data_IF_616136741715
#
_entry.id   IF_616136741715
#
_cell.length_a   1.000
_cell.length_b   1.000
_cell.length_c   1.000
_cell.angle_alpha   90.00
_cell.angle_beta   90.00
_cell.angle_gamma   90.00
#
_symmetry.space_group_name_H-M   'P 1'
#
loop_
_entity.id
_entity.type
_entity.pdbx_description
1 polymer ?
#
# COMPACT_ATOMS: atom_id res chain seq x y z
N UNK A 1 0.04 -1.12 -9.92
CA UNK A 1 0.73 -1.49 -8.48
C UNK A 1 2.10 -1.18 -8.57
N UNK A 2 2.59 -1.37 -7.44
CA UNK A 2 4.32 -0.62 -7.03
C UNK A 2 5.13 -1.89 -7.56
N UNK A 3 6.40 -1.43 -7.91
CA UNK A 3 7.51 -2.50 -8.50
C UNK A 3 7.53 -3.37 -7.47
N UNK A 4 7.46 -4.64 -7.34
CA UNK A 4 7.99 -5.64 -6.56
C UNK A 4 9.61 -5.94 -6.35
N UNK A 5 10.37 -5.08 -5.45
CA UNK A 5 11.50 -5.58 -5.26
C UNK A 5 12.46 -6.39 -3.89
N UNK A 6 13.27 -7.25 -4.58
CA UNK A 6 13.63 -7.86 -3.29
C UNK A 6 12.66 -9.00 -2.72
N UNK A 7 12.24 -9.52 -3.59
CA UNK A 7 11.18 -10.63 -2.73
C UNK A 7 11.18 -11.41 -3.88
N UNK A 8 12.03 -12.04 -4.64
CA UNK A 8 11.98 -12.82 -5.49
C UNK A 8 12.12 -14.02 -4.64
N UNK A 9 12.61 -14.51 -3.96
CA UNK A 9 13.25 -15.55 -2.93
C UNK A 9 12.20 -16.40 -2.48
N UNK A 10 11.27 -15.28 -2.28
CA UNK A 10 9.79 -15.72 -1.13
C UNK A 10 8.77 -15.83 -2.50
N UNK A 11 8.96 -15.18 -3.54
CA UNK A 11 7.54 -15.51 -4.55
C UNK A 11 8.41 -16.60 -5.09
N UNK A 12 9.14 -16.95 -5.44
CA UNK A 12 9.80 -18.37 -6.11
C UNK A 12 9.27 -19.45 -5.12
N UNK A 13 9.64 -19.06 -3.61
CA UNK A 13 8.90 -20.43 -2.95
C UNK A 13 7.23 -20.19 -2.34
N UNK A 14 6.87 -19.41 -3.05
CA UNK A 14 4.98 -19.59 -3.12
C UNK A 14 4.78 -20.03 -4.53
N UNK A 15 5.26 -20.02 -5.38
CA UNK A 15 5.03 -20.42 -6.90
C UNK A 15 5.65 -22.34 -6.57
N UNK A 16 6.13 -22.35 -6.10
CA UNK A 16 6.82 -23.95 -5.33
C UNK A 16 5.80 -24.25 -4.77
N UNK A 17 5.43 -23.83 -4.09
CA UNK A 17 3.95 -24.63 -3.00
C UNK A 17 3.08 -24.45 -3.53
N UNK A 18 2.61 -23.83 -4.44
CA UNK A 18 1.45 -23.43 -5.51
C UNK A 18 1.03 -25.24 -6.10
N UNK A 19 2.49 -25.85 -6.42
CA UNK A 19 2.63 -26.77 -7.62
C UNK A 19 2.55 -27.18 -6.74
N UNK A 20 2.39 -27.59 -5.59
CA UNK A 20 2.07 -29.43 -5.13
C UNK A 20 1.35 -29.59 -4.88
N UNK A 21 1.14 -31.45 -4.90
CA UNK A 21 -0.10 -31.81 -4.85
C UNK A 21 -0.53 -31.84 -3.22
N UNK A 22 0.39 -31.59 -2.56
CA UNK A 22 0.09 -31.69 -0.81
C UNK A 22 0.80 -30.62 -0.17
N UNK A 23 0.11 -29.59 0.43
CA UNK A 23 0.44 -28.42 1.45
C UNK A 23 0.80 -27.68 0.30
N UNK A 24 -0.43 -27.35 -0.11
CA UNK A 24 -0.51 -26.50 -1.82
C UNK A 24 -0.64 -25.03 -1.43
N UNK A 25 -0.71 -24.57 0.03
CA UNK A 25 -1.59 -23.12 0.20
C UNK A 25 0.05 -22.56 0.89
N UNK A 26 0.41 -21.57 0.38
CA UNK A 26 1.50 -21.23 1.27
C UNK A 26 0.92 -20.17 2.37
N UNK A 27 1.28 -20.00 3.96
CA UNK A 27 1.62 -18.84 4.50
C UNK A 27 2.11 -18.39 4.66
N UNK A 28 2.36 -17.10 4.63
CA UNK A 28 3.25 -15.65 4.71
C UNK A 28 3.70 -15.43 5.63
N UNK A 29 4.56 -15.64 6.18
CA UNK A 29 4.94 -15.25 8.07
C UNK A 29 5.65 -14.48 8.30
N UNK A 30 5.22 -13.05 8.78
CA UNK A 30 5.89 -12.43 9.16
C UNK A 30 5.60 -10.99 9.49
N UNK A 31 6.31 -10.16 10.30
CA UNK A 31 5.74 -8.84 11.30
C UNK A 31 4.85 -8.40 10.51
N UNK A 32 4.22 -7.33 11.30
CA UNK A 32 3.36 -6.35 10.41
C UNK A 32 4.44 -5.05 9.45
N UNK A 33 4.01 -5.13 8.30
CA UNK A 33 4.89 -4.21 7.57
C UNK A 33 5.95 -4.50 7.06
N UNK A 34 6.03 -5.87 6.71
CA UNK A 34 7.19 -6.12 6.38
C UNK A 34 7.53 -6.51 4.95
N UNK A 35 6.21 -6.79 4.40
CA UNK A 35 5.70 -6.72 2.96
C UNK A 35 5.38 -7.67 2.20
N UNK A 36 4.57 -8.59 3.07
CA UNK A 36 3.83 -9.80 2.83
C UNK A 36 3.08 -9.83 1.56
N UNK A 37 2.68 -8.43 1.67
CA UNK A 37 1.33 -8.28 0.39
C UNK A 37 2.24 -8.22 -1.04
N UNK A 38 3.51 -7.21 -0.61
CA UNK A 38 4.15 -7.15 -1.76
C UNK A 38 4.55 -8.73 -2.71
N UNK A 39 4.48 -9.53 -1.55
CA UNK A 39 5.20 -11.01 -2.20
C UNK A 39 3.87 -11.19 -3.32
N UNK A 40 2.55 -11.49 -3.01
CA UNK A 40 1.31 -11.46 -3.61
C UNK A 40 1.42 -10.78 -4.71
N UNK A 41 1.29 -9.80 -4.33
CA UNK A 41 1.55 -8.66 -5.95
C UNK A 41 2.80 -8.97 -7.29
N UNK A 42 3.92 -9.07 -6.24
CA UNK A 42 4.76 -9.62 -6.91
C UNK A 42 4.33 -10.83 -8.09
N UNK A 43 4.11 -12.25 -7.34
CA UNK A 43 3.37 -13.07 -7.90
C UNK A 43 2.15 -12.78 -8.75
N UNK A 44 1.58 -12.16 -8.37
CA UNK A 44 0.57 -11.64 -9.49
C UNK A 44 0.87 -11.08 -10.90
N UNK A 45 1.71 -10.29 -10.81
CA UNK A 45 3.00 -9.36 -11.56
C UNK A 45 3.33 -10.72 -12.78
N UNK A 46 4.09 -11.85 -11.68
CA UNK A 46 4.57 -12.62 -12.67
C UNK A 46 3.39 -14.02 -13.70
N UNK A 47 2.35 -13.51 -12.81
CA UNK A 47 1.42 -14.64 -13.38
C UNK A 47 1.28 -13.79 -14.79
N UNK A 48 0.56 -12.48 -14.83
CA UNK A 48 -0.10 -11.88 -15.60
C UNK A 48 1.12 -11.44 -17.13
N UNK A 49 2.62 -11.44 -16.66
CA UNK A 49 3.66 -11.74 -17.20
C UNK A 49 4.32 -13.04 -17.89
N UNK A 50 3.17 -13.83 -17.39
CA UNK A 50 3.63 -15.29 -17.83
C UNK A 50 4.71 -16.18 -17.35
N UNK A 51 5.72 -15.74 -16.62
CA UNK A 51 6.92 -16.07 -15.65
C UNK A 51 6.85 -17.03 -14.84
N UNK A 52 5.89 -17.85 -14.98
CA UNK A 52 5.16 -18.90 -14.05
C UNK A 52 4.99 -20.11 -15.23
N UNK A 53 5.70 -21.41 -13.91
CA UNK A 53 4.97 -22.42 -14.47
C UNK A 53 3.67 -22.73 -15.42
N UNK A 54 3.56 -23.38 -16.35
CA UNK A 54 1.94 -23.61 -17.26
C UNK A 54 1.14 -23.68 -16.30
N UNK A 55 1.00 -24.25 -15.17
CA UNK A 55 0.21 -24.64 -14.37
C UNK A 55 -0.75 -23.59 -13.41
N UNK A 56 0.14 -22.75 -13.03
CA UNK A 56 -0.46 -20.98 -12.67
C UNK A 56 -0.77 -20.13 -13.47
N UNK A 57 -0.29 -20.19 -14.94
CA UNK A 57 -0.44 -19.21 -16.15
C UNK A 57 -1.85 -18.92 -16.15
N UNK A 58 -2.60 -19.45 -16.25
CA UNK A 58 -4.43 -19.37 -16.41
C UNK A 58 -4.67 -19.60 -14.79
N UNK A 59 -4.06 -19.05 -13.94
CA UNK A 59 -4.82 -18.98 -12.47
C UNK A 59 -4.84 -17.31 -12.32
N UNK A 60 -6.33 -17.06 -11.83
CA UNK A 60 -6.09 -15.94 -11.37
C UNK A 60 -6.29 -15.39 -9.73
N UNK A 61 -5.41 -14.54 -8.86
CA UNK A 61 -5.18 -14.22 -7.55
C UNK A 61 -6.52 -13.43 -7.20
N UNK A 62 -7.05 -13.25 -6.25
CA UNK A 62 -8.37 -12.31 -6.01
C UNK A 62 -7.71 -12.28 -4.67
N UNK A 63 -7.79 -11.05 -4.25
CA UNK A 63 -7.78 -10.82 -2.42
C UNK A 63 -9.49 -11.08 -2.40
N UNK A 64 -9.71 -11.95 -0.93
CA UNK A 64 -10.54 -12.15 0.08
C UNK A 64 -10.26 -10.86 1.02
N UNK A 65 -11.06 -9.81 0.77
CA UNK A 65 -11.51 -9.15 1.85
C UNK A 65 -12.76 -9.27 2.79
N UNK A 66 -12.48 -9.61 4.08
CA UNK A 66 -13.79 -9.79 5.07
C UNK A 66 -14.36 -8.77 5.33
N UNK A 67 -13.57 -7.54 5.71
CA UNK A 67 -14.17 -6.18 5.93
C UNK A 67 -15.30 -6.24 5.06
N UNK A 68 -14.44 -6.14 3.74
CA UNK A 68 -15.74 -5.90 2.63
C UNK A 68 -16.61 -6.32 2.48
N UNK A 69 -16.31 -7.75 2.83
CA UNK A 69 -18.24 -8.82 2.56
C UNK A 69 -19.13 -8.54 3.76
N UNK A 70 -18.92 -8.00 4.98
CA UNK A 70 -19.17 -7.68 5.98
C UNK A 70 -19.96 -6.15 5.81
N UNK A 71 -18.91 -4.99 4.68
CA UNK A 71 -19.54 -3.67 4.66
C UNK A 71 -21.20 -3.82 4.09
N UNK A 72 -22.10 -2.91 4.67
CA UNK A 72 -23.08 -3.25 3.92
C UNK A 72 -24.51 -4.18 3.63
N UNK A 73 -23.74 -5.32 5.56
CA UNK A 73 -25.03 -6.13 5.38
C UNK A 73 -25.24 -5.64 6.79
N UNK A 74 -26.85 -5.60 6.69
CA UNK A 74 -27.58 -5.38 7.82
C UNK A 74 -27.86 -6.34 8.85
N UNK A 75 -27.94 -7.70 8.43
CA UNK A 75 -28.15 -8.85 8.96
C UNK A 75 -27.44 -9.59 9.26
N UNK A 76 -26.93 -10.77 9.75
CA UNK A 76 -25.94 -11.77 9.74
C UNK A 76 -26.31 -13.06 8.51
N UNK A 77 -27.76 -13.16 8.29
CA UNK A 77 -27.85 -14.03 6.95
C UNK A 77 -27.17 -13.43 5.55
N UNK A 78 -27.79 -12.41 5.26
CA UNK A 78 -26.34 -11.90 4.16
C UNK A 78 -25.22 -12.05 4.05
N UNK A 79 -24.43 -11.61 5.19
CA UNK A 79 -23.05 -12.32 5.19
C UNK A 79 -22.40 -13.57 5.04
N UNK A 80 -23.84 -14.59 5.63
CA UNK A 80 -23.89 -15.70 5.19
C UNK A 80 -23.51 -16.24 3.81
N UNK A 81 -24.71 -15.68 3.52
CA UNK A 81 -25.37 -15.85 1.88
C UNK A 81 -24.28 -15.61 0.77
N UNK A 82 -23.52 -14.13 1.57
CA UNK A 82 -22.50 -13.59 0.13
C UNK A 82 -21.56 -14.44 0.17
N UNK A 83 -20.80 -15.12 1.76
CA UNK A 83 -19.36 -16.04 1.83
C UNK A 83 -19.78 -17.47 1.55
N UNK A 84 -21.28 -17.91 1.26
CA UNK A 84 -21.69 -19.31 0.39
C UNK A 84 -21.45 -19.00 -1.09
N UNK A 85 -21.71 -17.57 -1.25
CA UNK A 85 -21.49 -17.14 -2.72
C UNK A 85 -20.86 -17.47 -3.25
N UNK A 86 -19.92 -16.69 -2.53
CA UNK A 86 -18.19 -16.20 -3.01
C UNK A 86 -17.76 -17.96 -3.34
N UNK A 87 -17.74 -18.71 -2.24
CA UNK A 87 -16.94 -20.11 -2.03
C UNK A 87 -17.69 -20.42 -3.25
N UNK A 88 -19.07 -20.90 -3.26
CA UNK A 88 -19.82 -21.69 -4.69
C UNK A 88 -19.02 -20.91 -5.89
N UNK A 89 -18.63 -20.18 -6.45
CA UNK A 89 -18.18 -19.59 -7.36
C UNK A 89 -16.45 -19.57 -7.66
N UNK A 90 -15.78 -19.67 -6.17
CA UNK A 90 -14.42 -20.22 -6.66
C UNK A 90 -14.08 -21.44 -6.37
N UNK A 91 -15.19 -22.29 -5.72
CA UNK A 91 -14.90 -23.88 -6.13
C UNK A 91 -15.46 -24.48 -7.47
N UNK A 92 -16.77 -23.42 -8.43
CA UNK A 92 -16.71 -23.88 -9.71
C UNK A 92 -15.60 -23.62 -11.00
N UNK A 93 -15.21 -21.83 -10.32
CA UNK A 93 -13.82 -21.78 -10.96
C UNK A 93 -12.69 -22.36 -10.58
N UNK A 94 -11.70 -23.24 -10.37
CA UNK A 94 -10.71 -24.21 -10.25
C UNK A 94 -9.65 -23.38 -10.74
N UNK A 95 -9.51 -22.00 -11.47
CA UNK A 95 -8.67 -20.97 -11.65
C UNK A 95 -8.15 -20.16 -10.78
N UNK A 96 -8.82 -20.06 -9.45
CA UNK A 96 -9.28 -19.10 -8.80
C UNK A 96 -7.83 -19.04 -7.47
N UNK A 97 -6.89 -18.34 -7.27
CA UNK A 97 -6.19 -18.56 -5.95
C UNK A 97 -6.79 -17.24 -4.92
N UNK A 98 -7.15 -17.33 -3.98
CA UNK A 98 -7.69 -16.48 -2.71
C UNK A 98 -6.38 -16.45 -2.13
N UNK A 99 -5.78 -14.86 -2.20
CA UNK A 99 -5.04 -13.77 -1.28
C UNK A 99 -6.20 -13.86 -0.04
N UNK A 100 -5.72 -13.92 1.02
CA UNK A 100 -6.66 -13.85 2.34
C UNK A 100 -5.50 -13.44 3.42
N UNK A 101 -5.72 -11.93 3.35
CA UNK A 101 -4.70 -11.40 4.72
C UNK A 101 -4.96 -11.27 5.97
N UNK A 102 -4.78 -11.47 7.33
CA UNK A 102 -4.80 -11.83 8.45
C UNK A 102 -5.57 -13.14 8.78
N UNK A 103 -5.07 -14.22 7.81
CA UNK A 103 -5.55 -15.78 7.93
C UNK A 103 -5.68 -16.12 9.23
N UNK A 104 -5.56 -15.97 10.12
CA UNK A 104 -5.71 -15.89 11.92
C UNK A 104 -7.11 -15.79 12.07
N UNK A 105 -7.73 -14.28 11.53
CA UNK A 105 -9.29 -14.17 11.47
C UNK A 105 -10.13 -14.64 11.30
N UNK A 106 -9.88 -16.26 10.16
CA UNK A 106 -10.55 -16.76 9.94
C UNK A 106 -10.11 -18.35 10.56
N UNK A 107 -9.48 -18.13 11.09
CA UNK A 107 -9.34 -19.23 11.53
C UNK A 107 -9.48 -19.41 13.30
N UNK A 108 -8.95 -18.92 13.60
CA UNK A 108 -9.15 -18.54 15.27
C UNK A 108 -10.44 -17.50 15.40
N UNK A 109 -11.94 -18.43 15.51
CA UNK A 109 -13.02 -17.56 16.00
C UNK A 109 -12.90 -16.62 16.95
N UNK A 110 -12.08 -15.46 16.33
CA UNK A 110 -11.58 -14.31 17.70
C UNK A 110 -12.81 -13.15 17.64
N UNK A 111 -13.52 -13.38 18.26
CA UNK A 111 -13.83 -11.64 18.90
C UNK A 111 -14.86 -10.60 18.21
N UNK A 112 -15.72 -11.13 17.38
CA UNK A 112 -16.78 -10.33 16.27
C UNK A 112 -17.70 -11.70 15.85
N UNK A 113 -19.07 -11.30 15.89
CA UNK A 113 -19.78 -12.05 15.48
C UNK A 113 -19.53 -12.64 14.14
N UNK A 114 -19.68 -11.71 13.36
CA UNK A 114 -19.49 -11.88 11.76
C UNK A 114 -18.21 -12.96 10.84
N UNK A 115 -16.89 -12.70 12.45
CA UNK A 115 -15.67 -13.67 11.67
C UNK A 115 -15.98 -15.10 12.65
N UNK A 116 -16.49 -15.55 13.16
CA UNK A 116 -17.28 -16.87 13.40
C UNK A 116 -17.98 -17.66 12.22
N UNK A 117 -18.54 -16.65 11.93
CA UNK A 117 -19.29 -17.17 10.38
C UNK A 117 -18.63 -17.71 9.24
N UNK A 118 -17.73 -16.65 8.84
CA UNK A 118 -16.71 -17.02 8.14
C UNK A 118 -15.95 -17.74 8.15
N UNK A 119 -15.53 -18.28 9.47
CA UNK A 119 -14.48 -19.32 9.88
C UNK A 119 -15.30 -20.81 9.90
N UNK A 120 -16.68 -20.78 10.21
CA UNK A 120 -17.07 -21.94 10.03
C UNK A 120 -17.53 -22.53 8.53
N UNK A 121 -17.43 -21.46 7.68
CA UNK A 121 -17.16 -21.82 6.16
C UNK A 121 -16.36 -21.77 5.43
N UNK A 122 -15.40 -20.98 5.74
CA UNK A 122 -13.87 -21.25 5.14
C UNK A 122 -13.02 -22.05 5.33
N UNK A 123 -13.53 -22.51 6.81
CA UNK A 123 -12.18 -23.80 7.35
C UNK A 123 -12.21 -24.94 7.09
N UNK A 124 -13.66 -25.81 6.74
CA UNK A 124 -13.93 -27.07 6.50
C UNK A 124 -13.54 -26.66 5.12
N UNK A 125 -13.64 -26.13 3.88
CA UNK A 125 -13.42 -26.15 2.60
C UNK A 125 -12.08 -25.88 2.25
N UNK A 126 -11.46 -24.97 3.49
CA UNK A 126 -9.66 -25.13 3.25
C UNK A 126 -9.28 -26.47 3.86
N UNK A 127 -9.39 -27.00 4.61
CA UNK A 127 -9.17 -28.27 5.41
C UNK A 127 -9.61 -29.58 4.60
N UNK A 128 -10.37 -29.27 3.62
CA UNK A 128 -11.05 -30.71 2.49
C UNK A 128 -10.20 -30.46 0.93
N UNK A 129 -9.47 -29.10 1.20
CA UNK A 129 -8.52 -29.02 -0.39
C UNK A 129 -9.63 -27.91 -1.38
N UNK A 130 -10.60 -27.92 -1.45
CA UNK A 130 -11.69 -27.12 -2.20
C UNK A 130 -11.15 -26.42 -2.35
N UNK A 131 -10.49 -25.13 -2.21
CA UNK A 131 -9.82 -23.77 -2.16
C UNK A 131 -8.56 -24.11 -2.62
N UNK A 132 -7.79 -23.36 -3.07
CA UNK A 132 -6.29 -22.81 -2.96
C UNK A 132 -6.04 -21.66 -2.56
N UNK A 133 -5.25 -21.29 -1.80
CA UNK A 133 -4.90 -19.78 -1.31
C UNK A 133 -3.82 -19.86 -0.86
N UNK A 134 -3.56 -18.46 -0.71
CA UNK A 134 -2.01 -17.84 -0.11
C UNK A 134 -2.58 -16.67 1.14
N UNK A 135 -2.45 -17.71 2.52
CA UNK A 135 -2.36 -16.75 3.75
C UNK A 135 -1.08 -15.97 4.23
N UNK A 136 -1.59 -14.93 4.80
CA UNK A 136 -0.65 -14.05 5.42
C UNK A 136 -0.99 -13.67 6.95
N UNK A 137 -0.03 -13.90 7.72
CA UNK A 137 -0.10 -13.95 9.30
C UNK A 137 0.97 -13.37 9.55
N UNK A 138 0.97 -12.98 11.21
CA UNK A 138 2.12 -13.16 12.30
C UNK A 138 2.65 -14.80 12.85
N UNK A 139 4.34 -14.40 13.34
CA UNK A 139 4.27 -16.02 13.95
C UNK A 139 3.43 -16.52 15.03
N UNK A 140 3.32 -15.61 16.11
CA UNK A 140 2.75 -15.91 17.21
C UNK A 140 1.21 -15.96 16.45
N UNK A 141 0.23 -15.60 15.55
CA UNK A 141 -0.88 -15.76 15.42
C UNK A 141 -0.93 -17.15 14.69
N UNK A 142 0.33 -18.02 13.68
CA UNK A 142 0.14 -18.80 13.06
C UNK A 142 0.35 -20.11 14.31
N UNK A 143 1.28 -19.75 15.25
CA UNK A 143 1.45 -20.77 16.30
C UNK A 143 0.26 -21.34 17.09
N UNK A 144 -0.46 -20.14 17.57
CA UNK A 144 -1.82 -19.97 18.47
C UNK A 144 -2.97 -20.75 17.64
N UNK A 145 -2.75 -20.73 16.06
CA UNK A 145 -4.15 -21.28 15.67
C UNK A 145 -4.09 -22.39 14.34
N UNK A 146 -2.95 -22.17 13.81
CA UNK A 146 -2.84 -23.72 12.94
C UNK A 146 -1.93 -24.15 13.29
N UNK A 147 -0.86 -24.24 14.40
CA UNK A 147 -0.29 -25.12 14.59
C UNK A 147 -0.48 -26.28 15.61
N UNK A 148 -2.38 -25.88 16.04
CA UNK A 148 -2.82 -26.76 16.67
C UNK A 148 -3.88 -27.74 15.86
N UNK A 149 -3.79 -27.02 14.72
CA UNK A 149 -5.09 -27.47 13.78
C UNK A 149 -4.50 -28.84 12.61
N UNK A 150 -4.31 -30.00 13.43
CA UNK A 150 -3.77 -30.84 12.19
C UNK A 150 -4.42 -31.17 10.71
N UNK A 151 -5.92 -30.58 10.72
CA UNK A 151 -6.26 -30.69 9.37
C UNK A 151 -5.73 -29.18 8.32
N UNK A 152 -5.51 -28.16 9.13
CA UNK A 152 -5.37 -27.18 8.38
C UNK A 152 -3.35 -27.21 8.18
N UNK A 153 -2.92 -27.46 9.45
CA UNK A 153 -1.69 -28.17 9.32
C UNK A 153 -1.19 -28.59 7.58
N UNK A 154 -1.66 -29.70 7.55
CA UNK A 154 -1.43 -30.75 6.34
C UNK A 154 -2.19 -30.25 5.38
N UNK A 155 -2.64 -28.87 5.02
CA UNK A 155 -2.48 -28.35 3.65
C UNK A 155 -1.87 -26.89 3.41
N UNK A 156 -0.95 -26.28 4.57
CA UNK A 156 -0.60 -25.15 4.43
C UNK A 156 1.04 -25.77 4.74
N UNK A 157 1.81 -24.43 3.94
CA UNK A 157 3.07 -24.61 3.62
C UNK A 157 3.90 -23.13 3.93
N UNK A 158 4.66 -22.51 5.16
CA UNK A 158 4.61 -21.67 5.90
C UNK A 158 6.17 -21.12 5.14
N UNK A 159 6.27 -19.56 5.07
CA UNK A 159 7.00 -18.85 4.12
C UNK A 159 7.19 -17.69 4.97
N UNK A 160 8.47 -17.77 5.38
CA UNK A 160 8.54 -16.75 6.23
C UNK A 160 9.41 -15.36 5.10
N UNK A 161 8.72 -14.25 5.82
CA UNK A 161 9.30 -12.63 4.89
C UNK A 161 9.64 -12.27 6.38
N UNK A 162 11.10 -11.76 6.20
CA UNK A 162 11.84 -11.09 7.15
C UNK A 162 11.85 -9.93 6.91
N UNK A 163 11.77 -9.29 7.79
CA UNK A 163 12.41 -7.67 7.98
C UNK A 163 13.36 -7.59 6.86
N UNK A 164 13.21 -6.63 6.01
CA UNK A 164 14.19 -6.07 5.06
C UNK A 164 15.50 -5.54 5.24
N UNK A 165 16.69 -5.89 5.00
CA UNK A 165 18.05 -4.89 5.67
C UNK A 165 18.09 -3.34 5.05
N UNK A 166 18.79 -2.65 5.81
CA UNK A 166 18.65 -1.64 5.26
C UNK A 166 19.30 -0.87 3.98
N UNK A 167 20.18 -1.94 3.29
CA UNK A 167 20.58 -1.91 1.90
C UNK A 167 19.16 -2.45 0.96
N UNK A 168 18.07 -3.63 1.38
CA UNK A 168 17.07 -4.08 0.61
C UNK A 168 16.30 -2.56 0.76
N UNK A 169 16.02 -2.12 1.89
CA UNK A 169 15.31 -1.13 2.03
C UNK A 169 15.27 0.03 0.73
N UNK A 170 16.94 0.52 1.05
CA UNK A 170 17.16 1.11 0.25
C UNK A 170 16.87 1.45 -1.28
N UNK A 171 16.80 0.05 -2.04
CA UNK A 171 16.42 -0.58 -3.17
C UNK A 171 14.97 -0.16 -3.21
N UNK A 172 13.82 -0.57 -2.32
CA UNK A 172 12.77 -0.59 -2.35
C UNK A 172 12.79 0.91 -2.70
N UNK A 173 12.89 2.35 -1.70
CA UNK A 173 12.78 2.86 -2.01
C UNK A 173 12.90 4.05 -3.26
N UNK A 174 13.88 3.50 -3.72
CA UNK A 174 14.73 4.09 -4.93
C UNK A 174 13.47 3.37 -5.75
N UNK A 175 13.21 2.65 -5.67
CA UNK A 175 11.75 2.00 -6.73
C UNK A 175 10.63 2.35 -6.74
N UNK A 176 10.55 3.03 -5.58
CA UNK A 176 9.27 3.77 -5.73
C UNK A 176 9.14 5.20 -5.66
N UNK A 177 10.28 5.80 -5.76
CA UNK A 177 10.48 7.13 -5.78
C UNK A 177 9.82 8.22 -6.22
N UNK A 178 9.89 7.66 -7.58
CA UNK A 178 9.13 8.85 -8.68
C UNK A 178 7.52 8.66 -8.99
N UNK A 179 7.34 7.40 -8.05
CA UNK A 179 5.64 7.80 -7.56
C UNK A 179 5.39 8.31 -6.69
N UNK A 180 5.74 8.61 -6.05
CA UNK A 180 6.00 9.58 -4.46
C UNK A 180 6.36 10.86 -5.34
N UNK A 181 7.29 11.54 -6.02
CA UNK A 181 7.54 12.73 -6.80
C UNK A 181 6.60 13.30 -7.59
N UNK A 182 5.97 12.07 -8.20
CA UNK A 182 4.73 12.37 -8.82
C UNK A 182 3.48 12.49 -8.18
N UNK A 183 3.31 11.60 -7.15
CA UNK A 183 1.94 12.09 -6.05
C UNK A 183 2.49 13.73 -5.09
N UNK A 184 3.09 14.07 -4.83
CA UNK A 184 3.10 14.48 -4.37
C UNK A 184 3.56 16.80 -5.17
N UNK A 185 4.38 16.13 -6.30
CA UNK A 185 4.52 17.60 -7.04
C UNK A 185 6.23 17.69 -6.85
N UNK A 186 7.41 16.74 -6.05
CA UNK A 186 8.24 17.60 -5.52
C UNK A 186 9.15 16.64 -5.73
N UNK A 187 10.40 16.69 -5.61
CA UNK A 187 11.80 16.18 -6.03
C UNK A 187 12.52 15.87 -4.88
N UNK A 188 12.92 14.50 -4.60
CA UNK A 188 13.94 13.94 -3.99
C UNK A 188 15.00 13.97 -4.23
N UNK A 189 16.06 14.09 -3.33
CA UNK A 189 17.24 14.16 -3.53
C UNK A 189 17.97 12.89 -3.52
N UNK A 190 19.55 12.72 -4.25
CA UNK A 190 19.54 11.22 -4.59
C UNK A 190 20.35 10.93 -2.89
N UNK A 191 20.48 11.41 -2.10
CA UNK A 191 21.34 10.62 -1.07
C UNK A 191 19.63 10.30 -0.08
N UNK A 192 18.62 11.01 -0.46
CA UNK A 192 17.87 11.09 0.55
C UNK A 192 17.50 9.47 0.87
N UNK A 193 16.86 8.66 0.07
CA UNK A 193 16.33 7.31 0.37
C UNK A 193 17.40 6.33 1.61
N UNK A 194 18.96 6.18 0.92
CA UNK A 194 19.66 5.73 2.36
C UNK A 194 19.62 6.37 3.81
N UNK A 195 19.33 8.08 2.92
CA UNK A 195 19.15 8.72 4.49
C UNK A 195 18.00 7.98 5.42
N UNK A 196 16.73 8.39 4.96
CA UNK A 196 15.48 7.78 5.36
C UNK A 196 15.55 6.49 5.75
N UNK A 197 15.77 5.09 5.24
CA UNK A 197 16.01 3.96 5.28
C UNK A 197 17.24 3.86 6.98
N UNK A 198 17.99 4.28 6.61
CA UNK A 198 18.91 4.52 8.08
C UNK A 198 18.23 5.46 9.24
N UNK A 199 17.28 6.52 9.18
CA UNK A 199 17.03 7.00 10.16
C UNK A 199 15.81 6.10 10.93
N UNK A 200 14.95 5.80 9.73
CA UNK A 200 13.57 5.04 10.13
C UNK A 200 14.19 3.28 11.07
N UNK A 201 15.51 3.19 10.86
CA UNK A 201 15.56 1.90 11.28
C UNK A 201 16.12 2.22 12.88
N UNK A 202 16.80 3.42 12.63
CA UNK A 202 17.34 3.87 14.09
C UNK A 202 16.53 4.30 15.30
N UNK A 203 15.49 4.95 14.88
CA UNK A 203 15.07 5.99 15.81
C UNK A 203 12.99 5.53 15.82
N UNK A 204 12.79 4.90 14.97
CA UNK A 204 11.14 4.51 15.03
C UNK A 204 11.32 2.71 15.31
N UNK A 205 11.26 2.64 16.71
CA UNK A 205 11.21 1.53 17.09
C UNK A 205 9.35 0.97 17.23
N UNK A 206 9.61 -0.23 17.28
CA UNK A 206 7.65 -1.26 17.34
C UNK A 206 7.23 -1.08 15.99
N UNK A 207 8.05 -0.79 14.48
CA UNK A 207 7.73 -0.67 13.48
C UNK A 207 8.68 -1.83 12.57
N UNK A 208 8.38 -2.11 11.31
CA UNK A 208 9.66 -3.05 10.47
C UNK A 208 9.64 -2.07 9.32
N UNK A 209 10.83 -2.48 8.87
CA UNK A 209 11.34 -2.08 7.20
C UNK A 209 10.64 -2.87 6.29
N UNK A 210 10.33 -2.61 5.33
CA UNK A 210 10.47 -1.35 5.33
C UNK A 210 9.61 -0.44 4.92
N UNK A 211 7.83 -0.59 5.51
CA UNK A 211 6.67 0.54 5.91
C UNK A 211 6.81 1.33 6.70
N UNK A 212 7.76 0.93 7.76
CA UNK A 212 7.94 2.28 8.18
C UNK A 212 8.95 3.70 7.78
N UNK A 213 9.66 3.16 6.42
CA UNK A 213 10.82 4.23 6.00
C UNK A 213 10.05 4.59 4.80
N UNK A 214 8.92 3.76 4.37
CA UNK A 214 7.79 4.57 3.52
C UNK A 214 6.86 5.54 3.75
N UNK A 215 6.52 5.40 4.70
CA UNK A 215 5.92 6.02 5.74
C UNK A 215 6.57 7.82 5.62
N UNK A 216 8.10 7.40 6.30
CA UNK A 216 9.24 8.98 6.24
C UNK A 216 8.86 9.28 5.32
N UNK A 217 8.71 8.97 3.82
CA UNK A 217 9.39 9.58 2.23
C UNK A 217 8.23 10.02 2.29
N UNK A 218 6.54 9.46 2.40
CA UNK A 218 5.68 10.19 2.21
C UNK A 218 5.51 11.42 2.92
N UNK A 219 5.39 11.10 4.18
CA UNK A 219 5.57 12.23 5.13
C UNK A 219 6.00 13.48 5.20
N UNK A 220 7.33 12.84 4.63
CA UNK A 220 8.52 14.09 4.02
C UNK A 220 8.47 14.87 2.48
N UNK A 221 7.20 14.31 1.68
CA UNK A 221 7.13 14.43 0.37
C UNK A 221 5.81 15.36 0.90
N UNK A 222 5.02 15.32 1.43
CA UNK A 222 3.50 15.59 1.56
C UNK A 222 3.92 16.99 2.59
N UNK A 223 4.62 17.22 3.55
CA UNK A 223 5.25 18.29 4.35
C UNK A 223 6.13 19.33 3.43
N UNK A 224 6.84 18.83 1.97
CA UNK A 224 7.56 20.08 0.92
C UNK A 224 6.37 20.13 0.66
N UNK A 225 5.48 19.20 0.20
CA UNK A 225 4.06 20.05 -0.79
C UNK A 225 3.73 20.97 -0.13
N UNK A 226 3.08 20.60 0.52
CA UNK A 226 2.49 22.64 1.85
C UNK A 226 3.38 23.50 1.92
N UNK A 227 4.69 23.43 2.17
CA UNK A 227 5.43 24.26 2.37
C UNK A 227 5.43 24.91 0.81
N UNK A 228 5.56 24.22 -0.37
CA UNK A 228 5.89 24.62 -1.73
C UNK A 228 4.64 25.75 -1.73
N UNK A 229 3.27 25.14 -1.25
CA UNK A 229 1.86 25.10 -1.79
C UNK A 229 1.24 26.97 -0.83
N UNK A 230 2.25 26.90 0.21
CA UNK A 230 1.67 28.15 1.06
C UNK A 230 2.57 28.80 1.45
N UNK A 231 4.25 29.01 0.41
CA UNK A 231 5.13 29.53 0.02
C UNK A 231 4.33 30.87 -0.89
N UNK A 232 4.38 32.38 -0.72
CA UNK A 232 3.88 33.10 -1.84
C UNK A 232 4.44 32.75 -3.07
N UNK A 233 4.04 32.57 -4.29
CA UNK A 233 4.95 32.70 -5.36
C UNK A 233 5.57 33.89 -5.57
N UNK A 234 6.21 33.90 -6.59
CA UNK A 234 6.90 35.30 -7.48
C UNK A 234 6.06 35.81 -7.66
N UNK A 235 4.47 35.02 -8.46
CA UNK A 235 3.52 36.02 -8.99
C UNK A 235 2.38 36.75 -8.05
N UNK A 236 2.38 36.17 -6.70
CA UNK A 236 0.96 36.39 -5.44
C UNK A 236 2.20 37.93 -5.49
N UNK A 237 3.36 37.79 -5.62
CA UNK A 237 4.51 38.66 -4.35
C UNK A 237 4.30 40.06 -5.80
N UNK A 238 4.27 39.94 -7.02
CA UNK A 238 4.20 40.87 -8.29
C UNK A 238 2.77 40.88 -8.32
N UNK A 239 1.88 40.30 -8.07
CA UNK A 239 0.27 40.75 -8.14
C UNK A 239 -0.11 41.81 -6.80
N UNK A 240 0.20 41.19 -5.58
CA UNK A 240 0.45 41.99 -4.26
C UNK A 240 0.95 43.65 -4.42
N UNK A 241 2.23 43.81 -5.00
CA UNK A 241 3.01 44.71 -5.66
C UNK A 241 2.11 45.70 -6.51
N UNK A 242 1.33 44.98 -7.43
CA UNK A 242 0.78 45.71 -8.58
C UNK A 242 -0.64 46.33 -7.76
N UNK A 243 -1.45 45.80 -6.96
CA UNK A 243 -2.63 45.89 -6.57
C UNK A 243 -2.00 47.30 -5.19
N UNK A 244 -0.98 47.26 -4.81
CA UNK A 244 -0.70 48.26 -3.61
C UNK A 244 -0.01 49.76 -4.33
N UNK A 245 0.45 49.24 -5.54
CA UNK A 245 1.04 50.62 -6.65
C UNK A 245 -0.07 51.33 -7.45
N UNK A 246 -1.12 50.51 -7.72
CA UNK A 246 -2.49 50.66 -8.46
C UNK A 246 -3.51 51.28 -7.19
N UNK A 247 -3.25 50.91 -5.92
CA UNK A 247 -4.41 52.00 -4.60
C UNK A 247 -2.92 53.09 -4.82
N UNK A 248 -2.33 53.13 -4.54
CA UNK A 248 -1.31 54.80 -4.29
C UNK A 248 -1.20 55.31 -5.60
N UNK A 249 -1.35 54.70 -7.09
CA UNK A 249 -1.24 56.18 -8.19
C UNK A 249 -2.64 56.48 -7.96
N UNK A 250 -3.90 55.70 -7.85
CA UNK A 250 -5.40 56.36 -7.60
C UNK A 250 -5.41 56.90 -6.19
N UNK A 251 -4.51 57.13 -5.12
CA UNK A 251 -4.90 58.12 -3.91
C UNK A 251 -4.07 59.20 -4.40
N UNK A 252 -2.95 59.21 -5.18
CA UNK A 252 -2.38 60.40 -5.93
C UNK A 252 -3.13 61.39 -6.65
N UNK A 253 -3.81 60.62 -7.30
CA UNK A 253 -4.72 61.28 -8.56
C UNK A 253 -5.81 61.70 -7.64
N UNK A 254 -6.18 61.46 -6.54
CA UNK A 254 -7.25 62.37 -5.86
C UNK A 254 -6.78 63.25 -5.14
N UNK A 255 -5.88 63.28 -4.72
CA UNK A 255 -4.87 64.53 -4.03
C UNK A 255 -4.72 65.49 -5.10
N UNK A 256 -4.70 65.10 -6.52
CA UNK A 256 -4.08 65.98 -7.14
C UNK A 256 -2.58 65.78 -7.45
N UNK A 257 -1.66 65.23 -6.83
CA UNK A 257 -0.18 65.18 -7.20
C UNK A 257 -0.04 64.22 -8.36
N UNK A 258 -0.16 64.56 -9.53
CA UNK A 258 0.19 64.10 -10.78
C UNK A 258 1.62 63.75 -11.24
N UNK A 259 2.40 64.66 -10.49
CA UNK A 259 3.85 64.21 -10.77
C UNK A 259 4.49 62.75 -9.89
N UNK A 260 4.00 62.84 -9.07
CA UNK A 260 3.82 61.29 -8.63
C UNK A 260 3.06 60.37 -8.89
N UNK A 261 1.99 60.09 -9.42
CA UNK A 261 1.57 59.79 -10.05
C UNK A 261 1.63 58.83 -11.24
N UNK A 262 2.32 59.96 -11.70
CA UNK A 262 3.25 59.23 -13.11
C UNK A 262 4.37 58.26 -12.71
N UNK A 263 5.25 58.86 -11.80
CA UNK A 263 6.38 57.89 -11.53
C UNK A 263 5.74 56.35 -10.67
N UNK A 264 4.67 56.51 -10.02
CA UNK A 264 3.93 55.31 -9.63
C UNK A 264 3.73 54.56 -11.02
N UNK A 265 2.99 55.16 -12.26
CA UNK A 265 2.59 54.75 -13.38
C UNK A 265 4.02 53.67 -14.11
N UNK A 266 4.48 54.60 -14.21
CA UNK A 266 5.95 53.83 -14.66
C UNK A 266 6.54 53.14 -13.72
N UNK A 267 6.75 52.91 -12.71
CA UNK A 267 6.86 51.87 -12.36
C UNK A 267 5.77 50.53 -12.00
N UNK A 268 4.58 50.78 -12.14
CA UNK A 268 3.44 49.87 -12.59
C UNK A 268 3.87 49.23 -13.76
N UNK A 269 4.23 49.93 -14.81
CA UNK A 269 4.55 49.68 -16.57
C UNK A 269 6.38 48.52 -16.45
N UNK A 270 7.11 48.92 -15.95
CA UNK A 270 7.97 47.90 -15.17
C UNK A 270 7.69 46.63 -14.47
N UNK A 271 7.30 46.31 -13.72
CA UNK A 271 6.61 45.15 -13.30
C UNK A 271 5.43 44.40 -14.24
N UNK A 272 5.16 44.97 -14.84
CA UNK A 272 4.22 44.29 -15.68
C UNK A 272 4.77 43.85 -16.98
N UNK A 273 6.17 44.51 -17.29
CA UNK A 273 6.76 43.58 -18.28
C UNK A 273 7.91 42.76 -17.69
N UNK A 274 8.16 42.46 -16.84
CA UNK A 274 9.30 41.63 -15.99
C UNK A 274 7.82 40.29 -16.03
#
# INVERSE_FOLDING_TARGET
VDPVIGRDKEINRVVQILCRRTKNNPVLIGEPGVGKTAVVEGLAIKIASGEVPKILQKKRLLILDLALVIAGTKFRGEFEERIKRIMKEVKEQKNIILFIDELHTIVGAGGSEGSMDASNMIKPALSRGELQCIGATTLNEYRKYFEKDSALERRFQTVIVDEPSVKETIEILEGIKSKYEQFHGVKYDDNLMEFIAKISKRYITGRFLPDKAIDVLDEAGSVKKIQTDTEPTLYDFYESKIDELTKMKHNLVQSQDYEKAASVRDELYKIRDE
#
